data_IF_042469177171
#
_entry.id   IF_042469177171
#
_cell.length_a   1.000
_cell.length_b   1.000
_cell.length_c   1.000
_cell.angle_alpha   90.00
_cell.angle_beta   90.00
_cell.angle_gamma   90.00
#
_symmetry.space_group_name_H-M   'P 1'
#
loop_
_entity.id
_entity.type
_entity.pdbx_description
1 polymer ?
#
# COMPACT_ATOMS: atom_id res chain seq x y z
N UNK A 1 1.84 -27.28 34.63
CA UNK A 1 2.04 -25.94 33.65
C UNK A 1 2.44 -25.25 32.25
N UNK A 2 1.05 -25.48 31.77
CA UNK A 2 1.68 -25.18 30.33
C UNK A 2 2.39 -23.76 29.87
N UNK A 3 3.29 -23.57 28.88
CA UNK A 3 3.31 -23.91 27.41
C UNK A 3 4.48 -24.32 26.87
N UNK A 4 4.52 -25.18 26.31
CA UNK A 4 5.21 -25.62 24.95
C UNK A 4 4.97 -24.46 23.66
N UNK A 5 6.03 -23.66 23.34
CA UNK A 5 5.91 -23.37 22.05
C UNK A 5 7.58 -23.07 21.32
N UNK A 6 8.01 -23.73 20.40
CA UNK A 6 8.49 -23.28 20.21
C UNK A 6 8.62 -22.25 18.92
N UNK A 7 9.70 -21.31 18.88
CA UNK A 7 9.78 -20.21 17.76
C UNK A 7 10.70 -20.30 16.84
N UNK A 8 10.36 -21.32 16.00
CA UNK A 8 10.86 -21.60 14.89
C UNK A 8 10.63 -20.32 13.59
N UNK A 9 11.03 -19.18 12.61
CA UNK A 9 10.78 -18.93 11.48
C UNK A 9 11.61 -17.77 11.63
N UNK A 10 13.07 -18.17 11.27
CA UNK A 10 13.93 -16.90 10.58
C UNK A 10 14.04 -17.31 9.24
N UNK A 11 13.40 -17.29 8.28
CA UNK A 11 13.30 -17.79 6.56
C UNK A 11 12.49 -16.89 6.34
N UNK A 12 12.56 -15.76 5.53
CA UNK A 12 12.21 -15.12 4.71
C UNK A 12 12.56 -13.29 4.72
N UNK A 13 14.13 -13.56 4.47
CA UNK A 13 14.90 -12.97 4.07
C UNK A 13 15.23 -13.62 2.30
N UNK A 14 14.79 -12.60 1.41
CA UNK A 14 15.63 -12.72 -0.11
C UNK A 14 14.18 -13.70 -0.92
N UNK A 15 13.14 -12.63 -1.18
CA UNK A 15 12.55 -12.29 -2.78
C UNK A 15 12.77 -11.46 -3.59
N UNK A 16 14.22 -11.23 -3.96
CA UNK A 16 14.00 -10.21 -5.33
C UNK A 16 13.29 -11.32 -6.32
N UNK A 17 12.02 -10.05 -6.71
CA UNK A 17 11.65 -10.43 -8.37
C UNK A 17 11.75 -8.48 -8.64
N UNK A 18 12.49 -8.21 -8.78
CA UNK A 18 12.43 -6.83 -10.26
C UNK A 18 11.68 -7.57 -10.98
N UNK A 19 10.84 -7.10 -11.91
CA UNK A 19 10.08 -7.57 -12.73
C UNK A 19 9.98 -6.33 -13.71
N UNK A 20 11.00 -6.20 -14.60
CA UNK A 20 11.17 -5.11 -15.61
C UNK A 20 10.08 -4.43 -16.14
N UNK A 21 10.26 -3.26 -16.45
CA UNK A 21 9.84 -2.54 -17.63
C UNK A 21 9.11 -2.65 -18.18
N UNK A 22 7.76 -3.06 -18.49
CA UNK A 22 6.73 -3.62 -19.86
C UNK A 22 5.42 -2.73 -18.74
N UNK A 23 4.88 -2.05 -19.50
CA UNK A 23 3.36 -1.19 -19.40
C UNK A 23 2.78 -2.45 -18.26
N UNK A 24 3.02 -2.94 -16.45
CA UNK A 24 3.32 -4.01 -15.91
C UNK A 24 1.76 -3.55 -14.91
N UNK A 25 0.92 -4.69 -15.15
CA UNK A 25 0.24 -5.39 -14.57
C UNK A 25 0.53 -6.05 -13.05
N UNK A 26 0.60 -5.00 -12.05
CA UNK A 26 0.62 -5.50 -10.81
C UNK A 26 -0.57 -6.15 -10.07
N UNK A 27 -0.50 -7.52 -10.25
CA UNK A 27 -1.73 -8.50 -9.43
C UNK A 27 -0.91 -8.62 -8.26
N UNK A 28 -1.42 -8.47 -7.00
CA UNK A 28 -1.61 -8.74 -5.82
C UNK A 28 -2.45 -9.26 -5.16
N UNK A 29 -1.96 -10.80 -5.04
CA UNK A 29 -2.78 -11.66 -4.27
C UNK A 29 -3.57 -11.38 -2.92
N UNK A 30 -5.09 -11.31 -3.00
CA UNK A 30 -5.33 -10.90 -2.16
C UNK A 30 -6.37 -12.28 -1.00
N UNK A 31 -6.27 -12.91 -1.99
CA UNK A 31 -7.13 -14.31 -0.98
C UNK A 31 -5.81 -14.78 0.02
N UNK A 32 -6.49 -14.57 1.42
CA UNK A 32 -5.91 -14.92 2.74
C UNK A 32 -4.65 -13.97 3.52
N UNK A 33 -4.25 -13.01 2.68
CA UNK A 33 -3.42 -11.85 2.98
C UNK A 33 -4.07 -10.71 4.29
N UNK A 34 -3.43 -10.45 5.46
CA UNK A 34 -3.81 -9.33 5.75
C UNK A 34 -3.72 -7.87 5.55
N UNK A 35 -5.29 -7.56 5.29
CA UNK A 35 -5.78 -6.22 4.38
C UNK A 35 -4.61 -5.18 4.57
N UNK A 36 -3.86 -4.99 6.06
CA UNK A 36 -2.79 -4.30 6.04
C UNK A 36 -1.75 -4.72 5.17
N UNK A 37 -1.28 -5.55 4.94
CA UNK A 37 0.07 -6.23 4.17
C UNK A 37 -0.20 -5.62 2.53
N UNK A 38 -1.92 -6.09 2.30
CA UNK A 38 -2.57 -5.82 0.96
C UNK A 38 -2.01 -4.37 0.82
N UNK A 39 -2.78 -3.25 1.41
CA UNK A 39 -2.92 -1.87 1.56
C UNK A 39 -1.66 -1.45 1.29
N UNK A 40 -0.36 -2.11 2.01
CA UNK A 40 0.89 -1.70 2.30
C UNK A 40 1.65 -1.79 0.94
N UNK A 41 1.36 -2.76 0.05
CA UNK A 41 2.14 -3.31 -1.25
C UNK A 41 1.40 -2.50 -2.14
N UNK A 42 0.27 -2.05 -2.48
CA UNK A 42 -0.49 -1.24 -2.95
C UNK A 42 -0.58 0.16 -2.77
N UNK A 43 0.15 0.92 -1.52
CA UNK A 43 0.56 1.93 -1.35
C UNK A 43 2.49 2.28 -1.94
N UNK A 44 2.88 1.27 -1.31
CA UNK A 44 4.19 1.08 -1.99
C UNK A 44 4.04 1.45 -3.89
N UNK A 45 3.33 0.62 -4.39
CA UNK A 45 3.02 0.44 -5.92
C UNK A 45 2.88 2.28 -6.49
N UNK A 46 1.91 2.03 -5.55
CA UNK A 46 1.57 3.84 -5.89
C UNK A 46 2.35 5.11 -5.63
N UNK A 47 3.31 4.70 -5.22
CA UNK A 47 4.28 5.67 -4.49
C UNK A 47 5.38 5.70 -5.49
N UNK A 48 5.72 4.30 -6.31
CA UNK A 48 7.11 4.33 -7.29
C UNK A 48 6.33 4.55 -8.83
N UNK A 49 4.99 4.59 -9.10
CA UNK A 49 4.24 5.33 -10.39
C UNK A 49 4.08 7.30 -10.42
N UNK A 50 3.39 7.21 -9.20
CA UNK A 50 3.84 8.27 -9.30
C UNK A 50 4.89 9.48 -8.80
N UNK A 51 5.72 8.84 -8.71
CA UNK A 51 7.66 9.30 -8.32
C UNK A 51 7.41 9.45 -10.11
N UNK A 52 7.74 8.41 -10.69
CA UNK A 52 7.77 7.94 -12.43
C UNK A 52 6.93 9.07 -13.19
N UNK A 53 5.44 9.44 -12.90
CA UNK A 53 4.68 10.24 -13.20
C UNK A 53 5.15 11.92 -13.03
N UNK A 54 5.54 12.09 -12.19
CA UNK A 54 6.30 13.43 -11.70
C UNK A 54 7.73 14.10 -11.97
N UNK A 55 8.25 12.78 -12.59
CA UNK A 55 9.56 12.91 -13.09
C UNK A 55 9.48 14.42 -13.68
N UNK A 56 10.33 15.44 -13.43
CA UNK A 56 10.92 16.62 -14.36
C UNK A 56 9.55 17.68 -13.75
N UNK A 57 8.34 17.20 -13.24
CA UNK A 57 7.10 18.21 -12.52
C UNK A 57 7.69 19.33 -11.52
N UNK A 58 7.87 20.87 -11.98
CA UNK A 58 8.23 22.01 -10.81
C UNK A 58 7.49 21.29 -9.38
N UNK A 59 6.19 20.94 -9.50
CA UNK A 59 5.54 21.03 -8.83
C UNK A 59 5.28 19.81 -7.62
N UNK A 60 6.22 18.63 -8.44
CA UNK A 60 5.99 17.11 -7.67
C UNK A 60 6.02 17.05 -6.46
N UNK A 61 6.33 17.75 -5.89
CA UNK A 61 6.01 17.70 -4.04
C UNK A 61 4.75 17.70 -3.82
N UNK A 62 4.00 18.35 -4.29
CA UNK A 62 2.92 19.02 -3.49
C UNK A 62 1.55 18.45 -4.53
N UNK A 63 1.84 17.72 -5.65
CA UNK A 63 1.35 16.65 -6.63
C UNK A 63 1.39 15.15 -5.83
N UNK A 64 2.23 14.92 -5.47
CA UNK A 64 2.58 13.41 -5.08
C UNK A 64 1.53 12.68 -4.24
N UNK A 65 1.43 13.40 -2.67
CA UNK A 65 0.51 13.10 -1.89
C UNK A 65 -0.58 12.68 -2.67
N UNK A 66 -1.20 13.68 -3.66
CA UNK A 66 -2.73 13.30 -4.14
C UNK A 66 -2.71 12.48 -4.91
N UNK A 67 -1.71 12.21 -5.95
CA UNK A 67 -1.34 10.74 -6.98
C UNK A 67 -1.46 9.78 -6.26
N UNK A 68 -0.43 9.54 -5.07
CA UNK A 68 -0.80 8.32 -3.97
C UNK A 68 -1.62 8.18 -3.92
N UNK A 69 -3.06 8.96 -2.98
CA UNK A 69 -3.74 8.50 -2.85
C UNK A 69 -5.28 8.45 -3.87
N UNK A 70 -5.05 8.55 -4.78
CA UNK A 70 -5.87 8.46 -5.79
C UNK A 70 -5.73 7.14 -6.33
N UNK A 71 -4.46 6.21 -7.04
CA UNK A 71 -4.13 5.34 -7.24
C UNK A 71 -4.30 4.56 -6.09
N UNK A 72 -4.06 4.71 -5.32
CA UNK A 72 -4.15 3.92 -3.57
C UNK A 72 -5.65 3.18 -3.90
N UNK A 73 -6.89 4.67 -3.96
CA UNK A 73 -8.06 4.57 -3.80
C UNK A 73 -8.71 3.69 -4.93
N UNK A 74 -8.06 3.61 -5.97
CA UNK A 74 -8.56 3.53 -7.34
C UNK A 74 -8.03 1.70 -7.51
N UNK A 75 -6.78 1.44 -6.74
CA UNK A 75 -6.12 0.38 -6.50
C UNK A 75 -6.76 -0.91 -5.76
N UNK A 76 -7.57 -0.45 -4.45
CA UNK A 76 -8.43 -0.49 -3.85
C UNK A 76 -9.55 -1.24 -4.27
N UNK A 77 -10.40 -0.21 -5.09
CA UNK A 77 -11.57 -0.50 -5.33
C UNK A 77 -11.69 -1.53 -6.27
N UNK A 78 -10.82 -1.81 -7.09
CA UNK A 78 -10.36 -2.72 -8.10
C UNK A 78 -10.28 -3.95 -7.67
N UNK A 79 -9.71 -4.07 -6.42
CA UNK A 79 -9.21 -5.64 -5.89
C UNK A 79 -11.07 -6.47 -5.27
N UNK A 80 -12.10 -5.71 -4.96
CA UNK A 80 -13.44 -5.70 -4.94
C UNK A 80 -13.44 -6.23 -3.55
N UNK A 81 -12.62 -6.30 -2.64
CA UNK A 81 -12.22 -6.98 -1.27
C UNK A 81 -12.89 -5.56 -0.44
N UNK A 82 -14.17 -5.60 0.68
CA UNK A 82 -14.82 -5.45 1.53
C UNK A 82 -14.17 -4.76 2.70
N UNK A 83 -13.28 -5.86 2.87
CA UNK A 83 -12.06 -5.49 4.10
C UNK A 83 -11.08 -4.63 3.85
N UNK A 84 -10.54 -4.81 2.61
CA UNK A 84 -9.48 -3.67 2.18
C UNK A 84 -9.60 -1.89 2.13
N UNK A 85 -11.13 -2.41 1.13
CA UNK A 85 -11.94 -0.84 1.32
C UNK A 85 -12.10 -0.16 2.67
N UNK A 86 -12.64 -1.29 3.67
CA UNK A 86 -12.92 -0.81 5.05
C UNK A 86 -11.81 -0.27 5.73
N UNK A 87 -10.59 -0.69 5.29
CA UNK A 87 -9.17 -0.89 5.59
C UNK A 87 -8.47 0.77 5.11
N UNK A 88 -9.08 0.58 4.06
CA UNK A 88 -8.22 1.85 3.22
C UNK A 88 -8.52 3.48 4.10
N UNK A 89 -10.31 2.92 3.95
CA UNK A 89 -11.36 4.28 5.07
C UNK A 89 -10.99 4.73 6.13
N UNK A 90 -10.12 3.27 6.92
CA UNK A 90 -9.93 3.35 8.53
C UNK A 90 -8.82 4.53 8.59
N UNK A 91 -7.86 4.10 7.20
CA UNK A 91 -6.45 5.13 7.21
C UNK A 91 -6.14 6.24 7.18
N UNK A 92 -7.30 6.53 6.15
CA UNK A 92 -7.78 8.38 5.75
C UNK A 92 -8.24 8.90 6.74
N UNK A 93 -9.47 8.10 8.13
CA UNK A 93 -10.47 8.89 8.92
C UNK A 93 -9.01 9.16 10.01
N UNK A 94 -7.79 8.58 9.99
CA UNK A 94 -7.03 8.47 11.40
C UNK A 94 -6.30 9.98 10.84
N UNK A 95 -5.80 10.04 9.43
CA UNK A 95 -4.96 11.42 8.67
C UNK A 95 -5.95 12.86 9.44
N UNK A 96 -7.34 12.55 8.34
CA UNK A 96 -8.18 13.94 8.96
C UNK A 96 -8.10 13.99 10.26
N UNK A 97 -8.50 13.02 11.45
CA UNK A 97 -8.42 13.65 12.63
C UNK A 97 -7.10 13.96 13.30
N UNK A 98 -6.33 13.51 12.46
CA UNK A 98 -4.77 14.39 13.29
C UNK A 98 -4.62 15.79 12.55
N UNK A 99 -5.24 15.66 11.39
CA UNK A 99 -4.91 17.22 10.52
C UNK A 99 -6.08 17.80 11.54
N UNK A 100 -7.07 17.86 11.99
CA UNK A 100 -8.09 18.63 12.67
C UNK A 100 -7.66 18.87 14.15
N UNK A 101 -6.91 18.14 14.78
CA UNK A 101 -6.03 17.96 15.90
C UNK A 101 -4.84 18.78 16.04
N UNK A 102 -4.47 19.33 14.98
CA UNK A 102 -3.34 19.88 14.34
C UNK A 102 -3.27 21.81 14.31
N UNK A 103 -5.20 21.96 14.11
CA UNK A 103 -5.16 23.19 14.39
C UNK A 103 -5.46 24.07 15.55
#
# INVERSE_FOLDING_TARGET
>A
MIRLLVIAVSALMATTAATSASAGEITVKVRGRAPAEVHAEILQAAKQLCQEDLVGNPSANDLAPYCVREITRDAVARTNSAELIAFDKAQNRSVYALRVAAR
#
